data_IF_268479665892
#
_entry.id   IF_268479665892
#
_cell.length_a   1.000
_cell.length_b   1.000
_cell.length_c   1.000
_cell.angle_alpha   90.00
_cell.angle_beta   90.00
_cell.angle_gamma   90.00
#
_symmetry.space_group_name_H-M   'P 1'
#
loop_
_entity.id
_entity.type
_entity.pdbx_description
1 polymer ?
#
# COMPACT_ATOMS: atom_id res chain seq x y z
N UNK A 1 32.21 40.15 -2.36
CA UNK A 1 32.36 39.06 -3.11
C UNK A 1 33.06 37.75 -3.17
N UNK A 2 32.90 37.47 -2.87
CA UNK A 2 33.67 36.02 -2.94
C UNK A 2 33.03 34.83 -3.48
N UNK A 3 34.01 34.72 -4.20
CA UNK A 3 33.75 33.72 -6.00
C UNK A 3 33.79 32.53 -5.17
N UNK A 4 32.78 31.46 -4.68
CA UNK A 4 33.45 30.27 -4.82
C UNK A 4 33.16 29.80 -6.75
N UNK A 5 34.73 29.64 -6.59
CA UNK A 5 35.16 28.47 -7.80
C UNK A 5 34.44 27.12 -8.10
N UNK A 6 33.28 26.89 -8.91
CA UNK A 6 32.56 25.61 -8.75
C UNK A 6 33.01 25.02 -9.97
N UNK A 7 34.37 23.72 -9.59
CA UNK A 7 34.17 22.88 -10.52
C UNK A 7 33.19 22.86 -11.83
N UNK A 8 33.34 23.34 -12.56
CA UNK A 8 32.34 22.62 -13.92
C UNK A 8 32.99 21.64 -14.71
N UNK A 9 32.78 20.26 -14.48
CA UNK A 9 33.52 19.41 -15.68
C UNK A 9 33.28 18.07 -15.88
N UNK A 10 33.35 17.14 -14.70
CA UNK A 10 32.83 15.98 -14.35
C UNK A 10 31.55 15.26 -15.27
N UNK A 11 31.93 14.63 -16.48
CA UNK A 11 30.66 13.91 -17.05
C UNK A 11 30.21 12.71 -15.65
N UNK A 12 29.16 12.40 -15.70
CA UNK A 12 28.52 11.37 -14.58
C UNK A 12 29.39 10.26 -15.31
N UNK A 13 29.72 9.41 -14.12
CA UNK A 13 30.46 8.47 -14.55
C UNK A 13 29.54 7.38 -14.80
N UNK A 14 29.86 6.50 -16.11
CA UNK A 14 28.84 5.57 -16.26
C UNK A 14 29.17 4.12 -15.31
N UNK A 15 27.95 3.48 -14.79
CA UNK A 15 28.56 2.51 -13.62
C UNK A 15 29.02 1.33 -14.48
N UNK A 16 30.26 1.10 -14.23
CA UNK A 16 31.20 -0.02 -14.15
C UNK A 16 30.35 -1.52 -14.20
N UNK A 17 30.95 -2.43 -14.83
CA UNK A 17 30.61 -3.89 -14.84
C UNK A 17 30.86 -4.41 -13.23
N UNK A 18 32.13 -3.65 -13.05
CA UNK A 18 32.31 -4.40 -11.27
C UNK A 18 31.77 -4.23 -10.52
N UNK A 19 31.72 -2.48 -10.49
CA UNK A 19 30.55 -2.12 -9.58
C UNK A 19 29.09 -2.46 -9.71
N UNK A 20 28.65 -3.26 -10.73
CA UNK A 20 27.26 -3.54 -10.95
C UNK A 20 27.66 -5.43 -9.63
N UNK A 21 28.69 -5.85 -10.18
CA UNK A 21 28.79 -7.06 -9.36
C UNK A 21 28.98 -7.03 -8.05
N UNK A 22 29.80 -5.58 -7.65
CA UNK A 22 29.65 -5.26 -6.36
C UNK A 22 28.58 -5.45 -5.70
N UNK A 23 27.68 -4.70 -6.37
CA UNK A 23 26.40 -3.97 -5.63
C UNK A 23 25.36 -5.34 -5.78
N UNK A 24 25.24 -6.25 -6.82
CA UNK A 24 24.74 -7.85 -6.72
C UNK A 24 25.38 -8.81 -5.52
N UNK A 25 26.74 -8.81 -5.57
CA UNK A 25 26.37 -9.20 -3.76
C UNK A 25 26.16 -8.86 -2.44
N UNK A 26 26.03 -7.04 -2.32
CA UNK A 26 25.95 -6.82 -1.13
C UNK A 26 24.42 -6.48 -0.99
N UNK A 27 24.19 -5.90 -1.94
CA UNK A 27 22.82 -4.72 -2.30
C UNK A 27 22.29 -4.00 -1.03
N UNK A 28 23.71 -2.97 -0.80
CA UNK A 28 23.26 -2.18 0.30
C UNK A 28 22.50 -0.78 -0.16
N UNK A 29 21.20 -0.99 -0.35
CA UNK A 29 20.08 -0.24 -0.95
C UNK A 29 20.02 0.80 -0.10
N UNK A 30 19.71 1.83 -0.12
CA UNK A 30 18.47 3.19 0.42
C UNK A 30 17.36 2.78 -0.21
N UNK A 31 15.95 2.32 0.98
CA UNK A 31 14.76 2.28 0.58
C UNK A 31 13.72 3.08 1.19
N UNK A 32 12.80 4.30 0.49
CA UNK A 32 12.14 4.52 1.50
C UNK A 32 10.83 4.22 0.87
N UNK A 33 9.94 3.77 2.20
CA UNK A 33 8.96 2.79 2.05
C UNK A 33 7.59 3.78 2.88
N UNK A 34 6.45 4.15 2.21
CA UNK A 34 5.49 5.22 2.79
C UNK A 34 4.09 4.51 2.27
N UNK A 35 3.73 3.95 4.12
CA UNK A 35 2.98 3.22 4.26
C UNK A 35 1.07 4.09 4.35
N UNK A 36 0.50 4.37 3.57
CA UNK A 36 -0.62 5.10 4.06
C UNK A 36 -2.44 3.99 3.53
N UNK A 37 -3.00 4.65 4.18
CA UNK A 37 -4.61 4.67 4.10
C UNK A 37 -4.69 4.65 2.35
N UNK A 38 -5.70 3.69 1.84
CA UNK A 38 -6.20 4.49 0.11
C UNK A 38 -7.13 5.34 0.43
N UNK A 39 -7.84 5.54 1.03
CA UNK A 39 -8.98 6.60 1.19
C UNK A 39 -8.34 7.84 2.65
N UNK A 40 -9.27 9.02 2.37
CA UNK A 40 -9.15 9.88 3.37
C UNK A 40 -10.15 10.89 3.48
N UNK A 41 -10.62 10.70 4.87
CA UNK A 41 -12.28 11.56 5.16
C UNK A 41 -11.64 12.91 5.09
N UNK A 42 -12.12 13.57 4.12
CA UNK A 42 -12.46 15.34 4.49
C UNK A 42 -13.29 15.71 5.52
N UNK A 43 -12.23 16.77 5.63
CA UNK A 43 -12.33 17.92 6.99
C UNK A 43 -13.46 19.08 6.64
N UNK A 44 -14.70 19.23 7.23
CA UNK A 44 -15.01 20.07 6.94
C UNK A 44 -14.95 21.39 7.46
N UNK A 45 -15.05 22.80 6.98
CA UNK A 45 -15.23 23.76 8.17
C UNK A 45 -14.08 23.88 8.97
N UNK A 46 -13.98 24.10 10.10
CA UNK A 46 -13.17 24.25 10.87
C UNK A 46 -12.14 23.51 11.65
N UNK A 47 -13.31 22.56 11.72
CA UNK A 47 -13.01 20.67 11.82
C UNK A 47 -11.53 20.21 11.40
N UNK A 48 -10.55 19.38 11.72
CA UNK A 48 -9.80 18.77 11.66
C UNK A 48 -9.78 17.00 11.77
N UNK A 49 -9.80 16.46 10.61
CA UNK A 49 -10.25 14.66 10.51
C UNK A 49 -8.77 14.33 9.99
N UNK A 50 -7.93 14.11 11.11
CA UNK A 50 -6.55 13.55 10.79
C UNK A 50 -6.60 12.19 10.06
N UNK A 51 -6.14 11.68 9.35
CA UNK A 51 -5.89 10.88 8.67
C UNK A 51 -5.41 9.26 9.49
N UNK A 52 -6.68 8.27 9.31
CA UNK A 52 -6.21 7.35 10.18
C UNK A 52 -6.82 6.21 9.31
N UNK A 53 -5.35 5.39 9.12
CA UNK A 53 -4.14 5.12 10.57
C UNK A 53 -3.27 6.26 9.67
N UNK A 54 -2.57 6.75 10.49
CA UNK A 54 -1.60 8.00 9.78
C UNK A 54 -0.29 7.48 8.96
N UNK A 55 -0.20 8.26 7.75
CA UNK A 55 1.04 8.14 6.94
C UNK A 55 2.17 7.51 8.03
N UNK A 56 3.17 6.54 7.47
CA UNK A 56 4.13 6.32 7.61
C UNK A 56 5.38 6.47 6.82
N UNK A 57 5.98 7.15 7.30
CA UNK A 57 7.76 6.75 6.02
C UNK A 57 8.45 5.68 7.10
N UNK A 58 8.52 4.99 6.80
CA UNK A 58 10.37 3.96 6.65
C UNK A 58 11.55 4.36 5.96
N UNK A 59 12.93 3.96 6.83
CA UNK A 59 14.09 3.96 6.32
C UNK A 59 14.65 2.80 6.05
N UNK A 60 14.37 1.92 5.17
CA UNK A 60 14.97 0.55 5.09
C UNK A 60 16.13 0.46 4.34
N UNK A 61 17.08 -0.77 4.39
CA UNK A 61 18.08 -1.22 4.07
C UNK A 61 19.23 -0.61 4.74
N UNK A 62 20.46 -1.63 4.67
CA UNK A 62 21.77 -1.22 4.71
C UNK A 62 22.04 0.48 4.72
N UNK A 63 21.98 0.11 3.59
CA UNK A 63 22.78 1.79 2.14
C UNK A 63 22.40 2.96 3.59
N UNK A 64 21.12 2.77 4.22
CA UNK A 64 21.05 4.20 4.73
C UNK A 64 22.40 4.55 5.92
N UNK A 65 22.76 3.34 6.66
CA UNK A 65 24.04 3.70 8.05
C UNK A 65 24.91 3.49 6.89
N UNK A 66 25.54 2.98 5.53
CA UNK A 66 26.42 2.84 4.58
C UNK A 66 26.85 4.63 4.33
N UNK A 67 25.62 5.20 3.62
CA UNK A 67 25.68 6.73 3.07
C UNK A 67 26.05 7.21 4.59
N UNK A 68 26.10 7.31 6.22
CA UNK A 68 26.01 7.91 7.19
C UNK A 68 27.58 8.12 7.26
N UNK A 69 27.60 6.25 7.26
CA UNK A 69 29.09 6.37 7.90
C UNK A 69 30.60 6.83 6.56
N UNK A 70 29.79 6.96 5.20
CA UNK A 70 30.57 7.68 4.15
C UNK A 70 30.60 9.10 4.13
N UNK A 71 29.34 9.72 4.41
CA UNK A 71 29.52 11.18 5.26
C UNK A 71 29.83 11.88 6.12
N UNK A 72 30.33 10.77 7.19
CA UNK A 72 31.33 11.04 8.24
C UNK A 72 32.80 11.27 8.31
N UNK A 73 33.27 10.29 6.94
CA UNK A 73 34.24 10.10 6.46
C UNK A 73 34.74 11.30 5.71
N UNK A 74 33.73 11.84 4.84
CA UNK A 74 34.17 13.08 4.37
C UNK A 74 34.08 14.35 4.80
N UNK A 75 34.08 14.16 6.54
CA UNK A 75 33.71 15.41 7.28
C UNK A 75 32.20 15.71 8.02
N UNK A 76 31.60 15.62 7.33
CA UNK A 76 30.05 15.74 7.95
C UNK A 76 30.03 15.17 9.45
N UNK A 77 29.06 16.10 10.10
CA UNK A 77 28.74 15.70 11.58
C UNK A 77 27.67 15.16 11.34
N UNK A 78 27.18 13.97 12.69
CA UNK A 78 26.00 13.64 12.66
C UNK A 78 25.01 14.09 12.20
N UNK A 79 24.58 15.59 12.50
CA UNK A 79 23.17 16.42 12.38
C UNK A 79 23.13 16.60 10.88
N UNK A 80 24.38 16.79 9.82
CA UNK A 80 24.79 16.92 8.67
C UNK A 80 24.19 16.08 8.44
N UNK A 81 24.42 14.68 8.41
CA UNK A 81 24.33 13.54 7.66
C UNK A 81 23.31 12.68 8.04
N UNK A 82 22.42 13.06 8.67
CA UNK A 82 20.88 12.80 9.22
C UNK A 82 19.87 13.08 7.80
N UNK A 83 19.24 12.14 7.55
CA UNK A 83 18.12 12.36 6.80
C UNK A 83 16.92 13.20 7.41
N UNK A 84 16.57 14.03 6.91
CA UNK A 84 15.07 14.88 7.30
C UNK A 84 13.76 14.44 5.99
N UNK A 85 12.83 14.27 6.87
CA UNK A 85 11.97 14.08 5.81
C UNK A 85 10.48 15.39 6.02
N UNK A 86 10.08 15.78 5.15
CA UNK A 86 9.05 16.62 5.02
C UNK A 86 7.96 15.94 4.42
N UNK A 87 6.31 15.98 4.68
CA UNK A 87 5.31 15.22 4.14
C UNK A 87 4.03 16.50 3.65
N UNK A 88 3.36 16.05 2.62
CA UNK A 88 2.91 17.27 2.63
C UNK A 88 1.20 16.69 1.92
N UNK A 89 0.31 16.51 1.19
CA UNK A 89 -0.98 16.48 0.45
C UNK A 89 -0.88 17.06 -0.90
N UNK A 90 0.12 17.29 -1.55
CA UNK A 90 0.58 17.96 -2.89
C UNK A 90 -0.84 19.33 -2.68
N UNK A 91 -0.83 19.70 -1.76
CA UNK A 91 -1.13 21.21 -2.53
C UNK A 91 -0.38 22.25 -1.87
N UNK A 92 -0.60 23.58 -2.69
CA UNK A 92 0.53 24.49 -2.27
C UNK A 92 0.26 25.31 -1.38
N UNK A 93 -1.21 25.67 -0.52
CA UNK A 93 -1.57 26.38 0.43
C UNK A 93 -1.49 25.58 1.72
N UNK A 94 -1.02 24.45 1.61
CA UNK A 94 -0.88 23.59 2.99
C UNK A 94 0.96 23.46 3.35
N UNK A 95 1.02 23.90 4.45
CA UNK A 95 2.98 23.37 4.65
C UNK A 95 3.19 22.09 4.98
N UNK A 96 4.22 21.45 4.27
CA UNK A 96 4.72 20.28 4.75
C UNK A 96 4.94 20.10 6.34
N UNK A 97 4.51 19.15 6.85
CA UNK A 97 4.93 18.60 8.04
C UNK A 97 5.94 18.23 8.24
N UNK A 98 6.68 18.41 8.75
CA UNK A 98 8.33 17.59 9.49
C UNK A 98 8.23 16.38 10.17
N UNK A 99 8.77 15.41 9.68
CA UNK A 99 9.10 13.99 10.38
C UNK A 99 10.30 13.99 10.44
N UNK A 100 9.65 13.84 12.38
CA UNK A 100 11.16 13.69 13.20
C UNK A 100 11.75 12.08 12.84
N UNK A 101 12.59 12.12 12.21
CA UNK A 101 13.20 10.39 11.65
C UNK A 101 14.79 10.35 12.64
N UNK A 102 15.17 11.45 13.92
CA UNK A 102 15.96 11.22 14.66
C UNK A 102 16.41 10.08 15.98
N UNK A 103 17.36 8.95 14.92
CA UNK A 103 17.35 8.38 15.82
C UNK A 103 16.40 7.03 14.88
N UNK A 104 15.52 7.23 14.29
CA UNK A 104 14.43 6.39 14.16
C UNK A 104 14.40 6.14 13.01
N UNK A 105 14.63 4.55 11.99
CA UNK A 105 14.11 4.22 10.90
C UNK A 105 12.72 4.80 10.33
N UNK A 106 11.50 4.96 11.35
CA UNK A 106 10.37 5.43 11.51
C UNK A 106 10.17 6.57 11.65
N UNK A 107 8.98 7.31 11.14
CA UNK A 107 8.49 8.46 11.68
C UNK A 107 6.66 8.52 10.78
N UNK A 108 5.65 8.78 11.52
CA UNK A 108 4.30 9.02 11.52
C UNK A 108 3.62 10.61 11.33
N UNK A 109 2.83 10.68 10.18
CA UNK A 109 2.56 11.66 9.98
C UNK A 109 0.96 11.79 10.99
N UNK A 110 1.01 12.01 12.15
CA UNK A 110 -0.57 12.33 12.86
C UNK A 110 -1.67 13.40 12.52
N UNK A 111 -0.95 14.30 11.79
CA UNK A 111 -1.56 15.54 12.05
C UNK A 111 -2.29 16.34 10.32
N UNK A 112 -1.66 15.17 9.81
CA UNK A 112 -2.20 15.50 8.24
C UNK A 112 -3.83 15.16 8.23
N UNK A 113 -4.66 15.82 7.47
CA UNK A 113 -5.84 16.19 6.64
C UNK A 113 -5.71 16.83 5.29
N UNK A 114 -7.16 16.60 5.36
CA UNK A 114 -7.54 17.35 4.15
C UNK A 114 -9.25 18.06 4.10
N UNK A 115 -8.75 19.45 3.91
CA UNK A 115 -10.24 20.45 3.43
C UNK A 115 -11.10 20.09 2.67
N UNK A 116 -12.48 20.70 3.07
CA UNK A 116 -13.40 20.91 1.90
C UNK A 116 -13.14 21.36 1.06
N UNK A 117 -12.63 22.66 1.03
CA UNK A 117 -12.13 23.36 0.18
C UNK A 117 -11.00 22.79 -0.89
N UNK A 118 -10.68 22.01 -1.07
CA UNK A 118 -9.98 21.09 -1.96
C UNK A 118 -11.05 19.98 -2.64
N UNK A 119 -11.12 20.45 -3.89
CA UNK A 119 -11.78 20.09 -4.94
C UNK A 119 -11.50 18.66 -5.14
N UNK A 120 -10.40 18.54 -4.70
CA UNK A 120 -9.68 17.02 -5.76
C UNK A 120 -10.31 15.93 -5.15
N UNK A 121 -10.64 14.87 -6.42
CA UNK A 121 -11.47 13.64 -5.92
C UNK A 121 -10.53 11.90 -5.27
N UNK A 122 -8.87 12.70 -5.89
CA UNK A 122 -7.66 12.02 -5.75
C UNK A 122 -6.85 12.57 -5.03
N UNK A 123 -5.88 12.27 -4.46
CA UNK A 123 -4.22 13.07 -4.09
C UNK A 123 -3.41 12.10 -3.87
N UNK A 124 -2.03 12.38 -3.60
CA UNK A 124 -0.93 11.62 -3.60
C UNK A 124 -0.16 12.35 -2.38
N UNK A 125 0.47 11.67 -1.47
CA UNK A 125 1.11 12.39 -0.22
C UNK A 125 2.64 12.71 -1.07
N UNK A 126 3.11 13.87 -0.78
CA UNK A 126 4.62 13.79 -0.76
C UNK A 126 5.44 13.82 0.10
N UNK A 127 6.35 13.11 0.09
CA UNK A 127 7.40 12.67 0.91
C UNK A 127 8.75 13.51 0.27
N UNK A 128 8.97 15.14 1.09
CA UNK A 128 10.33 15.73 0.31
C UNK A 128 11.61 15.26 1.51
N UNK A 129 12.71 14.78 0.76
CA UNK A 129 13.61 14.41 1.77
C UNK A 129 15.08 14.82 1.44
N UNK A 130 15.95 15.42 2.52
CA UNK A 130 16.88 16.18 2.36
C UNK A 130 18.12 15.78 3.40
N UNK A 131 19.22 15.84 3.13
CA UNK A 131 19.84 15.63 4.41
C UNK A 131 19.88 16.96 5.11
N UNK A 132 20.88 16.81 6.63
CA UNK A 132 20.61 17.81 7.03
C UNK A 132 21.61 19.15 6.75
N UNK A 133 22.68 18.74 5.85
CA UNK A 133 23.54 19.34 4.86
C UNK A 133 22.98 20.13 3.77
N UNK A 134 21.67 20.09 3.58
CA UNK A 134 20.79 20.35 2.55
C UNK A 134 21.27 19.80 1.43
N UNK A 135 21.65 18.96 0.85
CA UNK A 135 22.15 17.86 0.13
C UNK A 135 20.81 17.05 -0.42
N UNK A 136 19.91 17.73 -1.44
CA UNK A 136 18.61 16.59 -1.99
C UNK A 136 18.89 15.63 -2.26
N UNK A 137 17.85 14.39 -1.24
CA UNK A 137 17.85 13.16 -1.71
C UNK A 137 16.78 13.10 -2.81
N UNK A 138 15.70 13.83 -2.84
CA UNK A 138 14.40 13.59 -3.51
C UNK A 138 13.22 14.04 -2.62
N UNK A 139 12.15 13.55 -3.59
CA UNK A 139 10.74 13.49 -3.44
C UNK A 139 10.23 12.17 -4.28
N UNK A 140 9.85 11.28 -2.96
CA UNK A 140 8.69 10.49 -3.17
C UNK A 140 7.09 10.61 -3.00
N UNK A 141 6.39 10.18 -3.92
CA UNK A 141 4.99 10.08 -3.94
C UNK A 141 4.42 8.62 -3.02
N UNK A 142 3.41 8.68 -2.59
CA UNK A 142 2.25 7.69 -2.37
C UNK A 142 1.74 7.22 -3.28
N UNK A 143 1.22 5.59 -2.97
CA UNK A 143 0.25 5.49 -3.99
C UNK A 143 -1.30 6.67 -4.01
N UNK A 144 -1.92 6.43 -5.44
CA UNK A 144 -3.61 7.40 -5.36
C UNK A 144 -4.00 7.37 -3.50
N UNK A 145 -4.35 8.34 -3.16
CA UNK A 145 -5.75 8.41 -1.74
C UNK A 145 -7.15 9.08 -2.60
N UNK A 146 -8.45 8.07 -2.23
CA UNK A 146 -9.64 9.06 -2.51
C UNK A 146 -10.06 9.76 -1.49
N UNK A 147 -10.46 10.86 -2.13
CA UNK A 147 -11.00 11.60 -0.74
C UNK A 147 -12.73 11.26 -0.56
N UNK A 148 -12.58 10.86 0.51
CA UNK A 148 -14.66 10.73 0.77
C UNK A 148 -14.66 11.69 1.71
N UNK A 149 -16.25 11.58 1.59
CA UNK A 149 -17.42 12.81 2.54
C UNK A 149 -17.37 12.21 3.90
N UNK A 150 -18.01 10.94 3.75
CA UNK A 150 -18.49 10.05 5.39
C UNK A 150 -18.00 8.95 4.84
N UNK A 151 -17.84 7.70 5.79
CA UNK A 151 -18.16 6.78 5.90
C UNK A 151 -19.77 6.13 5.09
N UNK A 152 -20.18 5.36 4.37
CA UNK A 152 -21.71 5.21 3.93
C UNK A 152 -21.82 4.32 4.98
N UNK A 153 -23.34 4.51 5.28
CA UNK A 153 -23.91 3.71 6.56
C UNK A 153 -25.10 2.99 5.63
N UNK A 154 -25.69 2.91 4.60
CA UNK A 154 -25.70 2.26 3.62
C UNK A 154 -25.57 1.05 3.29
N UNK A 155 -26.40 -0.12 2.85
CA UNK A 155 -25.80 -1.10 2.49
C UNK A 155 -24.69 -1.70 1.29
N UNK A 156 -23.36 -1.50 1.38
CA UNK A 156 -22.94 -0.74 -0.29
C UNK A 156 -23.19 -1.46 -0.88
N UNK A 157 -23.37 -0.96 -2.60
CA UNK A 157 -23.34 -2.13 -3.38
C UNK A 157 -21.97 -1.82 -4.13
N UNK A 158 -22.20 -3.08 -4.84
CA UNK A 158 -20.27 -3.66 -5.71
C UNK A 158 -20.51 -2.60 -7.15
N UNK A 159 -21.58 -1.40 -7.42
CA UNK A 159 -21.77 -0.71 -8.25
C UNK A 159 -20.34 0.11 -8.08
N UNK A 160 -19.95 0.55 -6.69
CA UNK A 160 -19.05 1.36 -6.25
C UNK A 160 -17.83 0.39 -5.19
N UNK A 161 -17.60 -0.43 -6.22
CA UNK A 161 -16.39 -1.65 -5.82
C UNK A 161 -15.15 -0.91 -5.41
N UNK A 162 -14.83 0.29 -5.71
CA UNK A 162 -13.44 1.09 -4.89
C UNK A 162 -13.36 1.11 -3.65
N UNK A 163 -15.06 1.43 -2.80
CA UNK A 163 -14.79 1.55 -1.10
C UNK A 163 -15.32 0.14 -1.06
N UNK A 164 -15.06 -1.38 -1.92
CA UNK A 164 -14.67 -2.45 -1.16
C UNK A 164 -13.68 -2.89 -0.69
N UNK A 165 -13.79 -3.94 -0.04
CA UNK A 165 -12.35 -5.24 0.24
C UNK A 165 -12.37 -6.01 -0.68
N UNK A 166 -11.60 -6.07 -1.22
CA UNK A 166 -11.28 -7.08 -2.02
C UNK A 166 -10.83 -8.55 -0.99
N UNK A 167 -10.39 -9.30 -1.21
CA UNK A 167 -9.54 -10.29 -0.81
C UNK A 167 -8.04 -10.80 -1.20
N UNK A 168 -7.18 -10.76 -0.62
CA UNK A 168 -5.85 -11.07 -1.19
C UNK A 168 -5.39 -8.82 -0.86
N UNK A 169 -6.05 -8.37 -0.68
CA UNK A 169 -5.58 -6.97 -0.28
C UNK A 169 -4.87 -6.50 0.97
N UNK A 170 -4.56 -5.28 1.02
CA UNK A 170 -4.49 -5.13 2.84
C UNK A 170 -4.92 -4.27 2.97
N UNK A 171 -5.00 -4.68 4.79
CA UNK A 171 -6.19 -3.38 5.45
C UNK A 171 -5.46 -3.36 6.57
N UNK A 172 -5.77 -2.19 7.36
CA UNK A 172 -5.66 -1.66 8.86
C UNK A 172 -6.17 -1.82 9.87
N UNK A 173 -6.50 -2.30 11.11
CA UNK A 173 -7.40 -2.31 11.93
C UNK A 173 -7.04 -1.43 12.90
N UNK A 174 -8.56 -0.29 13.38
CA UNK A 174 -7.93 0.18 14.67
C UNK A 174 -8.88 0.42 15.51
N UNK A 175 -9.14 0.51 16.70
CA UNK A 175 -10.10 0.82 17.97
C UNK A 175 -9.64 2.66 18.19
N UNK A 176 -11.20 2.83 18.11
CA UNK A 176 -11.06 4.21 18.71
C UNK A 176 -12.30 4.16 20.21
N UNK A 177 -11.94 4.17 21.67
CA UNK A 177 -12.64 4.24 22.59
C UNK A 177 -13.30 5.27 22.55
N UNK A 178 -14.64 5.29 22.89
CA UNK A 178 -15.48 6.57 22.83
C UNK A 178 -15.11 7.56 21.67
N UNK A 179 -14.69 7.40 20.57
CA UNK A 179 -14.11 8.49 19.36
C UNK A 179 -13.25 9.12 19.95
N UNK A 180 -12.53 9.12 20.41
CA UNK A 180 -11.16 9.85 21.22
C UNK A 180 -10.31 9.36 20.48
N UNK A 181 -9.50 10.24 19.63
CA UNK A 181 -8.52 11.06 19.22
C UNK A 181 -7.03 9.44 20.00
N UNK A 182 -6.94 10.72 21.31
CA UNK A 182 -5.95 9.59 21.88
C UNK A 182 -5.94 8.20 22.33
N UNK A 183 -7.26 8.04 22.66
CA UNK A 183 -7.29 6.18 22.51
C UNK A 183 -7.08 5.44 21.41
N UNK A 184 -6.77 6.19 20.42
CA UNK A 184 -6.98 5.18 19.31
C UNK A 184 -5.47 4.29 19.12
N UNK A 185 -5.94 2.84 18.90
CA UNK A 185 -5.12 1.67 19.13
C UNK A 185 -5.21 1.07 17.63
N UNK A 186 -4.55 0.70 17.59
CA UNK A 186 -3.88 -0.37 16.16
C UNK A 186 -3.27 -1.41 15.96
N UNK A 187 -4.05 -2.14 15.45
CA UNK A 187 -3.74 -4.00 15.47
C UNK A 187 -2.25 -3.61 14.97
N UNK A 188 -1.32 -4.58 15.40
CA UNK A 188 0.25 -4.49 15.32
C UNK A 188 0.29 -5.76 15.54
N UNK A 189 1.85 -5.72 15.16
CA UNK A 189 3.24 -7.44 15.35
C UNK A 189 4.30 -7.06 15.83
N UNK A 190 4.28 -7.11 16.57
CA UNK A 190 5.74 -7.40 17.37
C UNK A 190 6.44 -8.40 18.40
N UNK A 191 7.65 -8.42 18.58
CA UNK A 191 7.94 -9.68 19.35
C UNK A 191 7.65 -10.67 19.31
N UNK A 192 6.97 -10.94 17.89
CA UNK A 192 5.98 -12.73 17.60
C UNK A 192 4.42 -12.59 18.26
N UNK A 193 3.91 -11.71 18.78
CA UNK A 193 3.01 -11.11 19.20
C UNK A 193 1.75 -10.04 18.43
N UNK A 194 0.38 -10.34 18.50
CA UNK A 194 -0.14 -9.59 17.97
C UNK A 194 -0.72 -8.94 19.24
N UNK A 195 -0.58 -7.24 18.82
CA UNK A 195 -0.64 -6.12 20.03
C UNK A 195 -1.81 -5.13 19.36
N UNK A 196 -1.91 -3.91 20.22
CA UNK A 196 -2.77 -3.12 20.41
C UNK A 196 -1.81 -1.97 20.33
N UNK A 197 -1.18 -1.56 18.97
CA UNK A 197 -0.19 -0.29 19.50
C UNK A 197 -0.81 1.03 19.43
N UNK A 198 -0.51 2.17 19.93
CA UNK A 198 -1.12 3.11 19.96
C UNK A 198 0.05 4.20 19.17
N UNK A 199 1.31 3.85 18.29
CA UNK A 199 2.42 4.34 17.57
C UNK A 199 2.62 3.79 16.46
N UNK A 200 2.41 2.65 16.45
CA UNK A 200 2.61 1.66 15.16
C UNK A 200 1.03 1.49 14.90
N UNK A 201 1.31 0.73 13.32
CA UNK A 201 0.18 0.03 12.97
C UNK A 201 0.23 -1.24 11.97
N UNK A 202 0.51 -2.19 11.76
CA UNK A 202 0.02 -2.99 10.83
C UNK A 202 -0.86 -3.46 9.75
N UNK A 203 -0.31 -3.84 8.37
CA UNK A 203 -1.22 -3.83 7.38
C UNK A 203 -0.86 -5.49 7.14
N UNK A 204 -2.34 -6.08 7.03
CA UNK A 204 -2.77 -7.34 7.30
C UNK A 204 -3.39 -7.40 5.85
N UNK A 205 -3.15 -8.64 5.19
CA UNK A 205 -3.83 -9.11 4.12
C UNK A 205 -4.84 -9.97 4.51
N UNK A 206 -5.90 -9.66 4.21
CA UNK A 206 -7.20 -9.97 4.26
C UNK A 206 -7.88 -10.79 3.35
N UNK A 207 -7.73 -12.36 3.50
CA UNK A 207 -7.95 -13.51 2.77
C UNK A 207 -9.65 -14.30 3.24
N UNK A 208 -10.04 -14.21 1.69
CA UNK A 208 -11.52 -14.87 1.95
C UNK A 208 -11.30 -16.24 1.70
N UNK A 209 -11.71 -16.58 2.75
CA UNK A 209 -11.84 -18.66 2.96
C UNK A 209 -13.24 -19.08 2.21
N UNK A 210 -13.08 -20.67 2.03
CA UNK A 210 -14.43 -21.23 1.98
C UNK A 210 -14.50 -21.28 3.15
N UNK A 211 -16.10 -21.58 3.91
CA UNK A 211 -16.54 -21.74 5.03
C UNK A 211 -15.96 -23.68 5.68
N UNK A 212 -15.94 -24.15 4.76
CA UNK A 212 -15.14 -25.44 5.66
C UNK A 212 -14.00 -25.68 4.89
N UNK A 213 -13.46 -24.72 5.41
CA UNK A 213 -11.57 -24.72 5.31
C UNK A 213 -11.31 -25.05 6.89
N UNK A 214 -10.75 -25.61 7.03
CA UNK A 214 -10.15 -25.74 7.86
C UNK A 214 -8.72 -24.95 8.36
N UNK A 215 -8.52 -24.56 9.91
CA UNK A 215 -7.36 -23.73 10.54
C UNK A 215 -5.72 -24.71 10.21
N UNK A 216 -5.32 -24.40 9.56
CA UNK A 216 -3.84 -24.38 9.12
C UNK A 216 -3.02 -23.11 8.66
N UNK A 217 -2.31 -23.64 8.75
CA UNK A 217 -0.88 -22.35 8.02
C UNK A 217 -1.04 -22.15 6.39
N UNK A 218 -0.92 -23.21 5.71
CA UNK A 218 -1.51 -23.16 4.42
C UNK A 218 -2.95 -23.65 4.08
N UNK A 219 -3.50 -22.80 3.37
CA UNK A 219 -5.25 -22.90 3.10
C UNK A 219 -5.44 -21.80 1.72
N UNK A 220 -6.33 -22.41 1.31
CA UNK A 220 -7.24 -21.95 0.08
C UNK A 220 -7.84 -20.79 -0.18
N UNK A 221 -6.96 -19.88 -0.62
CA UNK A 221 -7.40 -18.20 -0.71
C UNK A 221 -9.10 -18.11 -2.05
N UNK A 222 -9.80 -17.74 -2.24
CA UNK A 222 -10.87 -17.18 -3.03
C UNK A 222 -10.61 -15.64 -2.84
N UNK A 223 -11.25 -15.66 -4.34
CA UNK A 223 -11.37 -14.09 -4.85
C UNK A 223 -12.10 -13.98 -4.96
N UNK A 224 -12.83 -12.34 -4.59
CA UNK A 224 -13.77 -11.86 -4.81
C UNK A 224 -13.68 -10.87 -3.87
N UNK A 225 -14.84 -9.96 -3.57
CA UNK A 225 -15.21 -8.90 -2.55
C UNK A 225 -15.60 -9.51 -1.14
N UNK A 226 -15.06 -8.92 0.43
CA UNK A 226 -15.57 -9.31 1.84
C UNK A 226 -16.87 -8.68 1.96
N UNK A 227 -17.64 -9.93 2.26
CA UNK A 227 -19.06 -9.37 3.02
C UNK A 227 -19.05 -9.97 4.35
N UNK A 228 -19.83 -9.45 5.11
CA UNK A 228 -20.14 -9.91 6.41
C UNK A 228 -20.81 -11.31 6.31
N UNK A 229 -20.50 -11.68 7.76
CA UNK A 229 -20.68 -13.19 7.52
C UNK A 229 -19.93 -14.23 7.18
N UNK A 230 -18.69 -13.39 6.27
CA UNK A 230 -17.65 -14.59 5.61
C UNK A 230 -16.77 -14.79 6.58
N UNK A 231 -15.98 -16.03 6.18
CA UNK A 231 -14.85 -16.27 6.74
C UNK A 231 -13.71 -15.73 6.19
N UNK A 232 -13.00 -15.47 6.99
CA UNK A 232 -11.85 -14.40 6.70
C UNK A 232 -10.31 -14.74 7.34
N UNK A 233 -9.55 -14.66 7.09
CA UNK A 233 -7.50 -14.85 8.03
C UNK A 233 -6.88 -13.65 7.46
N UNK A 234 -6.40 -13.35 8.47
CA UNK A 234 -5.80 -12.16 8.61
C UNK A 234 -4.14 -12.26 8.83
N UNK A 235 -3.51 -11.55 7.64
CA UNK A 235 -1.70 -12.48 7.58
C UNK A 235 -0.99 -11.10 7.70
N UNK A 236 -0.34 -11.07 8.60
CA UNK A 236 0.47 -9.37 8.74
C UNK A 236 1.26 -9.96 7.48
N UNK A 237 1.51 -8.43 7.06
CA UNK A 237 2.45 -8.68 5.59
C UNK A 237 3.72 -8.32 5.63
N UNK A 238 3.99 -8.19 6.94
CA UNK A 238 5.78 -7.80 6.86
C UNK A 238 6.04 -9.19 7.70
N UNK A 239 5.27 -10.12 9.01
CA UNK A 239 6.07 -10.94 9.61
C UNK A 239 5.67 -12.56 8.93
N UNK A 240 4.67 -12.37 8.05
CA UNK A 240 3.80 -13.76 8.05
C UNK A 240 2.79 -13.92 9.23
N UNK A 241 2.87 -13.04 10.36
CA UNK A 241 2.22 -14.20 11.23
C UNK A 241 0.30 -13.86 11.13
N UNK A 242 -0.46 -15.07 11.41
CA UNK A 242 -1.93 -14.87 10.93
C UNK A 242 -2.57 -15.30 12.09
N UNK A 243 -3.83 -14.44 12.67
CA UNK A 243 -4.60 -14.88 13.27
C UNK A 243 -5.21 -16.41 12.89
N UNK A 244 -5.94 -16.88 13.54
CA UNK A 244 -7.22 -17.94 13.46
C UNK A 244 -8.01 -17.61 12.38
N UNK A 245 -8.94 -18.90 11.99
CA UNK A 245 -10.21 -18.13 11.10
C UNK A 245 -11.00 -17.03 11.76
N UNK A 246 -11.12 -16.18 11.26
CA UNK A 246 -12.47 -15.24 11.47
C UNK A 246 -13.36 -15.09 10.79
N UNK A 247 -14.58 -14.67 11.36
CA UNK A 247 -15.58 -14.36 10.60
C UNK A 247 -16.15 -12.60 11.50
N UNK A 248 -16.04 -12.12 9.90
CA UNK A 248 -16.45 -11.06 9.97
C UNK A 248 -17.67 -10.22 10.02
N UNK A 249 -17.89 -10.05 11.07
CA UNK A 249 -19.50 -9.76 11.21
C UNK A 249 -19.13 -8.00 11.87
N UNK A 250 -20.62 -7.50 11.27
CA UNK A 250 -20.80 -6.12 11.32
C UNK A 250 -21.02 -5.42 12.71
N UNK A 251 -21.17 -4.09 13.04
CA UNK A 251 -21.09 -3.32 13.93
C UNK A 251 -21.82 -2.51 14.22
N UNK A 252 -23.17 -2.04 14.50
CA UNK A 252 -23.60 -0.99 15.03
C UNK A 252 -23.78 -0.90 16.74
N UNK A 253 -23.46 0.22 16.87
CA UNK A 253 -22.89 0.97 18.56
C UNK A 253 -21.94 -0.55 18.77
N UNK A 254 -22.55 -1.29 20.22
CA UNK A 254 -21.94 -2.27 20.68
C UNK A 254 -22.72 -3.54 19.78
N UNK A 255 -23.48 -4.04 19.28
CA UNK A 255 -24.19 -4.89 19.10
C UNK A 255 -23.70 -5.43 17.32
N UNK A 256 -22.90 -6.41 17.22
CA UNK A 256 -22.17 -7.76 16.37
C UNK A 256 -23.72 -8.17 15.84
N UNK A 257 -23.93 -7.92 14.40
CA UNK A 257 -25.12 -8.17 13.59
C UNK A 257 -24.79 -9.94 13.04
N UNK A 258 -25.43 -10.98 13.09
CA UNK A 258 -25.32 -12.08 12.94
C UNK A 258 -25.69 -12.46 11.33
N UNK A 259 -26.63 -11.39 10.64
CA UNK A 259 -27.01 -12.11 9.57
C UNK A 259 -27.19 -10.85 8.46
N UNK A 260 -26.24 -9.89 8.72
CA UNK A 260 -25.61 -8.93 7.77
C UNK A 260 -24.58 -9.24 6.79
N UNK A 261 -24.84 -9.49 5.16
CA UNK A 261 -24.41 -9.90 4.15
C UNK A 261 -24.20 -8.95 3.08
N UNK A 262 -24.05 -7.31 3.73
CA UNK A 262 -23.62 -6.58 2.78
C UNK A 262 -22.10 -6.80 2.66
N UNK A 263 -21.19 -6.11 1.72
CA UNK A 263 -20.15 -6.49 1.38
C UNK A 263 -19.53 -5.18 2.11
N UNK A 264 -18.44 -5.32 2.86
CA UNK A 264 -17.19 -4.47 3.66
C UNK A 264 -16.63 -3.26 3.21
N UNK A 265 -17.21 -2.38 3.82
CA UNK A 265 -16.53 -0.88 3.15
C UNK A 265 -15.64 -0.66 3.91
N UNK A 266 -14.76 0.61 3.30
CA UNK A 266 -14.10 1.73 3.67
C UNK A 266 -14.63 1.82 5.14
N UNK A 267 -13.99 2.03 6.32
CA UNK A 267 -14.14 3.21 7.51
C UNK A 267 -15.37 2.66 8.01
N UNK A 268 -15.76 1.33 8.07
CA UNK A 268 -16.79 0.64 8.63
C UNK A 268 -16.71 0.14 9.93
N UNK A 269 -17.51 -0.13 10.53
CA UNK A 269 -17.33 -0.90 11.98
C UNK A 269 -17.48 -1.99 12.08
N UNK A 270 -16.60 -3.50 12.13
CA UNK A 270 -16.79 -4.09 12.57
C UNK A 270 -16.23 -4.84 13.92
N UNK A 271 -16.84 -6.20 13.82
CA UNK A 271 -15.85 -7.37 14.96
C UNK A 271 -15.30 -8.22 14.22
N UNK A 272 -14.65 -9.34 14.44
CA UNK A 272 -13.82 -10.33 14.44
C UNK A 272 -14.13 -11.61 15.50
N UNK A 273 -15.36 -12.42 15.30
CA UNK A 273 -15.57 -13.50 15.82
C UNK A 273 -14.52 -14.81 15.68
N UNK A 274 -14.39 -15.66 16.64
CA UNK A 274 -13.21 -16.75 16.32
C UNK A 274 -14.32 -17.85 15.91
N UNK A 275 -14.08 -18.53 14.44
CA UNK A 275 -14.97 -19.22 13.92
C UNK A 275 -14.48 -20.65 14.89
N UNK A 276 -15.45 -21.28 15.29
CA UNK A 276 -15.31 -22.58 16.06
C UNK A 276 -15.57 -22.39 17.75
N UNK A 277 -15.78 -21.34 18.10
CA UNK A 277 -15.65 -20.52 19.63
C UNK A 277 -16.55 -20.04 20.08
N UNK A 278 -17.05 -20.17 21.16
CA UNK A 278 -18.58 -19.67 22.12
C UNK A 278 -18.14 -18.55 22.10
N UNK A 279 -18.61 -17.65 20.66
CA UNK A 279 -19.06 -16.31 20.81
C UNK A 279 -17.57 -15.55 21.39
N UNK A 280 -16.69 -16.34 21.48
CA UNK A 280 -15.39 -15.15 21.34
C UNK A 280 -14.89 -13.98 19.96
N UNK A 281 -14.79 -12.97 20.49
CA UNK A 281 -14.67 -11.78 19.87
C UNK A 281 -13.12 -11.38 19.82
N UNK A 282 -12.26 -11.34 18.89
CA UNK A 282 -10.95 -10.55 18.69
C UNK A 282 -10.77 -9.21 19.45
N UNK A 283 -10.56 -9.05 20.52
CA UNK A 283 -10.68 -7.86 21.58
C UNK A 283 -9.68 -7.12 21.83
N UNK A 284 -9.43 -6.24 22.27
CA UNK A 284 -8.01 -5.52 22.57
C UNK A 284 -8.42 -5.13 23.93
N UNK A 285 -7.39 -5.52 24.75
CA UNK A 285 -7.31 -4.73 26.30
C UNK A 285 -6.39 -4.00 26.79
N UNK A 286 -6.24 -2.76 26.78
CA UNK A 286 -5.30 -1.52 27.12
C UNK A 286 -4.12 -2.07 25.62
N UNK A 287 -3.02 -2.66 25.82
CA UNK A 287 -2.24 -2.90 24.82
C UNK A 287 -2.17 -4.31 23.78
N UNK A 288 -3.00 -4.69 24.79
CA UNK A 288 -3.19 -6.64 24.74
C UNK A 288 -4.32 -7.03 23.47
N UNK A 289 -4.26 -7.78 22.89
CA UNK A 289 -4.77 -8.67 21.95
C UNK A 289 -5.54 -10.02 23.09
N UNK A 290 -6.69 -10.19 22.94
CA UNK A 290 -7.17 -10.85 23.75
C UNK A 290 -8.55 -11.08 23.33
N UNK A 291 -9.26 -12.93 23.54
CA UNK A 291 -10.19 -13.33 23.47
C UNK A 291 -11.38 -12.69 24.06
N UNK A 292 -12.73 -12.34 24.11
CA UNK A 292 -13.56 -11.67 24.80
C UNK A 292 -15.04 -12.37 24.57
N UNK A 293 -15.61 -13.34 25.30
CA UNK A 293 -16.74 -13.70 25.41
C UNK A 293 -17.81 -12.60 25.12
N UNK A 294 -18.55 -12.71 23.45
CA UNK A 294 -19.91 -11.70 23.38
C UNK A 294 -21.46 -12.35 24.16
N UNK A 295 -21.80 -11.39 25.02
CA UNK A 295 -23.10 -11.96 25.29
C UNK A 295 -24.22 -11.55 24.24
N UNK A 296 -24.87 -12.60 24.14
CA UNK A 296 -26.60 -12.46 23.55
C UNK A 296 -27.42 -11.68 23.87
N UNK A 297 -27.77 -10.57 22.58
CA UNK A 297 -28.97 -9.43 23.13
C UNK A 297 -30.20 -10.58 23.41
N UNK A 298 -30.96 -10.20 24.60
CA UNK A 298 -32.19 -10.80 25.27
C UNK A 298 -33.35 -10.23 23.85
N UNK A 299 -32.90 -9.19 23.45
CA UNK A 299 -34.58 -8.53 22.75
C UNK A 299 -34.09 -9.46 21.10
N UNK A 300 -33.13 -9.49 21.00
CA UNK A 300 -32.80 -9.93 19.36
C UNK A 300 -31.70 -11.00 19.12
N UNK A 301 -32.59 -12.17 18.52
CA UNK A 301 -31.63 -13.28 18.67
C UNK A 301 -30.70 -13.48 17.42
N UNK A 302 -30.76 -12.60 16.55
CA UNK A 302 -29.49 -12.42 15.58
C UNK A 302 -28.38 -11.30 15.57
N UNK A 303 -28.52 -10.82 16.91
CA UNK A 303 -27.29 -9.76 17.51
C UNK A 303 -26.45 -10.22 18.80
N UNK A 304 -25.38 -10.04 19.03
CA UNK A 304 -24.34 -10.29 20.08
C UNK A 304 -23.81 -8.76 20.58
N UNK A 305 -24.14 -8.79 22.10
CA UNK A 305 -23.66 -7.25 22.10
C UNK A 305 -21.76 -7.68 22.42
N UNK A 306 -21.51 -6.64 21.71
CA UNK A 306 -20.13 -6.93 22.11
C UNK A 306 -18.99 -5.86 22.60
N UNK A 307 -18.05 -5.97 23.74
CA UNK A 307 -17.23 -5.11 24.05
C UNK A 307 -16.69 -4.38 23.40
N UNK A 308 -16.08 -2.46 23.78
CA UNK A 308 -16.03 -1.67 23.07
C UNK A 308 -15.07 -1.87 21.94
N UNK A 309 -13.79 -2.76 22.97
CA UNK A 309 -12.47 -3.42 22.46
C UNK A 309 -12.70 -4.04 21.64
N UNK A 310 -13.59 -4.72 20.69
CA UNK A 310 -14.31 -6.05 20.11
C UNK A 310 -14.47 -4.79 18.69
N UNK A 311 -14.85 -3.88 18.73
CA UNK A 311 -14.95 -2.94 17.69
C UNK A 311 -13.76 -2.63 16.79
N UNK A 312 -13.62 -3.04 16.05
CA UNK A 312 -12.44 -2.98 15.09
C UNK A 312 -13.01 -1.63 13.96
N UNK A 313 -12.46 -0.36 13.38
CA UNK A 313 -12.73 0.36 12.22
C UNK A 313 -11.89 -0.60 11.38
N UNK A 314 -11.89 -1.14 9.84
CA UNK A 314 -11.38 -1.52 8.94
C UNK A 314 -11.04 -0.40 8.06
N UNK A 315 -9.60 -0.49 7.17
CA UNK A 315 -9.66 0.25 6.04
C UNK A 315 -8.49 -0.01 5.03
N UNK A 316 -8.66 -0.23 3.71
CA UNK A 316 -7.49 -0.47 2.88
C UNK A 316 -6.48 0.15 2.96
N UNK A 317 -4.78 -0.09 3.24
CA UNK A 317 -3.97 0.27 3.10
C UNK A 317 -2.97 -0.04 1.70
N UNK A 318 -2.28 0.79 1.28
CA UNK A 318 -1.28 1.03 0.32
C UNK A 318 0.12 1.22 0.97
N UNK A 319 0.80 0.56 -0.13
CA UNK A 319 2.43 1.07 -0.06
C UNK A 319 3.14 1.70 -1.14
N UNK A 320 3.83 2.87 -0.82
CA UNK A 320 4.94 3.43 -2.33
C UNK A 320 6.01 2.83 -1.70
N UNK A 321 6.88 2.15 -2.46
CA UNK A 321 8.15 1.66 -2.05
C UNK A 321 9.10 2.02 -3.55
N UNK A 322 10.69 2.80 -2.99
CA UNK A 322 11.61 3.41 -3.59
C UNK A 322 12.94 3.15 -3.07
N UNK A 323 13.15 2.18 -4.05
CA UNK A 323 14.61 1.49 -3.45
C UNK A 323 16.17 2.06 -5.03
N UNK A 324 16.81 2.54 -4.27
CA UNK A 324 17.78 2.89 -5.00
C UNK A 324 19.80 3.07 -4.32
N UNK A 325 20.45 2.82 -5.45
CA UNK A 325 21.97 2.93 -4.69
C UNK A 325 23.37 3.54 -5.69
N UNK A 326 23.61 4.46 -4.72
CA UNK A 326 24.77 5.30 -5.56
C UNK A 326 25.68 4.00 -6.04
N UNK A 327 25.59 3.84 -7.54
CA UNK A 327 26.72 2.53 -7.53
C UNK A 327 28.13 2.86 -7.57
N UNK A 328 28.40 4.29 -8.55
CA UNK A 328 29.93 4.98 -8.59
C UNK A 328 30.12 6.07 -7.53
N UNK A 329 29.28 6.22 -6.42
CA UNK A 329 29.52 6.93 -5.69
C UNK A 329 28.99 8.35 -5.64
N UNK A 330 28.50 9.32 -4.45
CA UNK A 330 27.76 10.66 -4.55
C UNK A 330 27.32 10.66 -6.24
N UNK A 331 26.07 11.68 -6.27
CA UNK A 331 25.86 11.76 -7.31
C UNK A 331 25.11 13.06 -7.20
N UNK A 332 25.35 14.70 -7.94
CA UNK A 332 24.95 16.06 -7.33
C UNK A 332 23.44 15.83 -7.89
N UNK A 333 22.75 15.07 -8.54
CA UNK A 333 21.38 15.22 -8.70
C UNK A 333 20.44 14.37 -7.88
N UNK A 334 19.36 14.72 -7.41
CA UNK A 334 18.66 13.92 -6.81
C UNK A 334 18.42 12.56 -7.25
N UNK A 335 18.16 11.44 -6.70
CA UNK A 335 17.85 10.03 -7.11
C UNK A 335 16.41 9.91 -7.92
N UNK A 336 15.53 11.04 -7.41
CA UNK A 336 13.91 11.15 -7.93
C UNK A 336 14.27 11.93 -9.25
N UNK A 337 12.86 11.19 -9.76
CA UNK A 337 11.96 9.91 -9.87
C UNK A 337 12.73 8.59 -10.09
N UNK A 338 12.18 7.78 -9.04
CA UNK A 338 12.93 6.71 -9.62
C UNK A 338 11.91 5.79 -10.04
N UNK A 339 12.14 5.20 -10.94
CA UNK A 339 11.70 4.37 -11.58
C UNK A 339 11.14 2.97 -11.08
N UNK A 340 9.92 2.96 -10.67
CA UNK A 340 9.20 1.51 -10.65
C UNK A 340 8.77 0.79 -11.66
N UNK A 341 9.07 -0.52 -11.97
CA UNK A 341 8.53 -1.55 -12.84
C UNK A 341 7.50 -2.65 -11.95
N UNK A 342 6.31 -1.82 -12.26
CA UNK A 342 5.27 -3.08 -11.93
C UNK A 342 4.88 -4.41 -12.52
N UNK A 343 5.23 -4.38 -14.11
CA UNK A 343 5.00 -5.78 -14.75
C UNK A 343 6.48 -5.66 -15.50
N UNK A 344 6.21 -7.27 -16.18
CA UNK A 344 7.47 -7.39 -16.96
C UNK A 344 6.94 -8.30 -18.02
N UNK A 345 6.81 -7.66 -19.36
CA UNK A 345 6.26 -8.43 -20.62
C UNK A 345 7.57 -9.37 -21.82
N UNK A 346 7.35 -10.12 -21.61
CA UNK A 346 8.34 -10.59 -22.68
C UNK A 346 7.85 -11.20 -24.38
N UNK A 347 7.88 -9.78 -25.11
CA UNK A 347 7.48 -10.19 -26.18
C UNK A 347 8.19 -10.98 -27.38
N UNK A 348 7.26 -12.07 -27.68
CA UNK A 348 8.45 -12.80 -28.74
C UNK A 348 7.92 -12.02 -30.05
N UNK A 349 9.30 -11.70 -31.13
CA UNK A 349 8.55 -11.00 -32.14
C UNK A 349 8.66 -12.47 -32.84
N UNK A 350 7.21 -12.87 -33.74
CA UNK A 350 7.40 -13.52 -35.37
C UNK A 350 8.29 -13.57 -35.81
N UNK A 351 8.99 -15.09 -36.19
CA UNK A 351 9.84 -14.66 -37.06
C UNK A 351 9.19 -14.12 -38.49
N UNK A 352 9.79 -13.44 -39.00
CA UNK A 352 10.23 -12.42 -40.28
C UNK A 352 10.57 -13.98 -41.05
N UNK A 353 9.39 -13.94 -41.59
CA UNK A 353 10.20 -15.43 -42.88
C UNK A 353 10.84 -14.58 -44.08
N UNK A 354 12.21 -14.05 -43.67
CA UNK A 354 13.11 -13.65 -44.60
C UNK A 354 13.49 -14.42 -45.79
N UNK A 355 12.74 -14.14 -47.05
CA UNK A 355 13.49 -13.97 -48.39
C UNK A 355 14.37 -15.28 -48.16
N UNK A 356 13.83 -16.41 -49.13
CA UNK A 356 14.56 -17.38 -49.92
C UNK A 356 14.72 -16.87 -51.06
N UNK A 357 16.18 -16.43 -51.75
CA UNK A 357 16.44 -15.99 -52.87
C UNK A 357 16.65 -16.89 -53.56
N UNK A 358 16.61 -17.08 -54.79
CA UNK A 358 16.91 -18.11 -56.70
C UNK A 358 17.12 -19.81 -56.63
N UNK A 359 16.33 -20.37 -56.70
CA UNK A 359 17.12 -20.78 -58.19
C UNK A 359 16.38 -20.98 -59.51
N UNK A 360 16.21 -20.27 -60.77
CA UNK A 360 15.88 -20.49 -62.24
C UNK A 360 16.56 -21.87 -62.67
N UNK A 361 15.62 -22.97 -62.82
CA UNK A 361 15.90 -23.25 -63.65
C UNK A 361 15.15 -23.55 -64.88
N UNK A 362 15.24 -23.20 -65.77
CA UNK A 362 14.14 -23.19 -67.04
C UNK A 362 13.55 -24.77 -68.54
N UNK A 363 12.54 -24.50 -68.28
CA UNK A 363 12.12 -25.63 -69.81
C UNK A 363 10.71 -25.35 -69.73
N UNK A 364 10.83 -24.88 -71.22
CA UNK A 364 9.64 -24.71 -72.03
C UNK A 364 8.25 -25.93 -72.05
N UNK A 365 7.54 -24.98 -72.77
CA UNK A 365 6.55 -25.06 -73.68
C UNK A 365 5.19 -24.75 -73.66
N UNK A 366 4.78 -23.97 -74.92
CA UNK A 366 3.24 -23.83 -75.94
C UNK A 366 2.10 -23.96 -74.98
N UNK A 367 0.63 -23.04 -75.84
CA UNK A 367 -0.58 -23.38 -76.26
C UNK A 367 -1.15 -22.25 -75.75
N UNK A 368 -1.40 -21.06 -75.91
CA UNK A 368 -2.79 -20.74 -76.99
C UNK A 368 -4.01 -20.42 -76.66
N UNK A 369 -4.44 -19.29 -76.54
CA UNK A 369 -5.91 -18.76 -76.34
C UNK A 369 -7.05 -19.51 -76.49
N UNK A 370 -8.01 -18.81 -75.85
CA UNK A 370 -9.28 -18.88 -76.08
C UNK A 370 -9.73 -18.92 -74.60
N UNK A 371 -11.24 -18.54 -73.74
CA UNK A 371 -12.15 -17.51 -74.60
C UNK A 371 -13.23 -17.88 -73.33
N UNK A 372 -14.08 -16.54 -73.67
CA UNK A 372 -15.56 -17.13 -73.03
C UNK A 372 -15.82 -16.86 -71.68
N UNK A 373 -16.12 -15.77 -71.21
CA UNK A 373 -17.45 -15.52 -69.96
C UNK A 373 -18.70 -16.46 -70.46
N UNK A 374 -19.79 -16.15 -69.39
CA UNK A 374 -20.45 -15.11 -69.49
C UNK A 374 -20.95 -14.75 -68.36
N UNK A 375 -21.63 -13.33 -68.05
CA UNK A 375 -22.20 -12.95 -66.87
C UNK A 375 -23.94 -13.34 -66.68
N UNK A 376 -24.50 -13.50 -65.53
CA UNK A 376 -25.41 -13.10 -65.52
C UNK A 376 -26.20 -12.93 -64.02
N UNK A 377 -26.34 -11.63 -63.52
CA UNK A 377 -27.54 -11.24 -63.17
C UNK A 377 -27.99 -11.51 -62.11
N UNK A 378 -28.35 -11.04 -60.88
CA UNK A 378 -29.54 -10.85 -59.75
C UNK A 378 -30.51 -10.98 -60.17
N UNK A 379 -31.11 -10.32 -59.12
CA UNK A 379 -31.09 -10.12 -57.55
C UNK A 379 -32.67 -11.03 -56.95
N UNK A 380 -32.65 -11.17 -55.79
CA UNK A 380 -33.09 -10.68 -54.85
C UNK A 380 -32.62 -10.65 -53.47
#
# INVERSE_FOLDING_TARGET
CFLFFRKFGERPQRLTREAMRNYLKHKDDQTVLILHAKVAQKSYGNEKRFFCPPPCVYLMGSGWKKKLENMEKEGCTEQEAQPCAFIGIGNSEQEMQQLNLEGKHFCTAKTLYISDSDKRKHFMLTVKMLYGNSANIGVFLSKRIKVISKPSKKKQSLKNADLCIASGTKVALFNRLRSQTVSTRYLHVEGGNFLASSQQWGAFYIHLLDDEESEGEEFAVRDGYIHYGQTVKLVCSVTGMALPRLVIRKVDKQAASMDADDPVSQLHKCAFYLKDTERMYLCLSQERIIQFQATQCSKESNKEIVNDGASWTIISTDKAEYTFYEGMGPVPTPVTPVPVVETLQMWRERPVCGAGHFRLQGGLALGETAGSGPCHAGPQ
#
